data_IF_912607907193
#
_entry.id   IF_912607907193
#
_cell.length_a   1.000
_cell.length_b   1.000
_cell.length_c   1.000
_cell.angle_alpha   90.00
_cell.angle_beta   90.00
_cell.angle_gamma   90.00
#
_symmetry.space_group_name_H-M   'P 1'
#
loop_
_entity.id
_entity.type
_entity.pdbx_description
1 polymer ?
#
# COMPACT_ATOMS: atom_id res chain seq x y z
N UNK A 1 -10.57 24.57 -32.44
CA UNK A 1 -10.91 25.51 -30.92
C UNK A 1 -9.02 26.08 -30.19
N UNK A 2 -9.31 26.98 -29.72
CA UNK A 2 -8.08 27.58 -28.39
C UNK A 2 -7.63 26.88 -27.23
N UNK A 3 -7.03 26.20 -26.66
CA UNK A 3 -6.73 25.92 -25.50
C UNK A 3 -6.67 27.63 -24.11
N UNK A 4 -7.30 27.41 -23.41
CA UNK A 4 -7.19 28.02 -22.42
C UNK A 4 -6.84 27.85 -21.08
N UNK A 5 -5.72 29.09 -20.49
CA UNK A 5 -4.80 28.48 -18.98
C UNK A 5 -5.78 28.93 -17.81
N UNK A 6 -5.45 27.87 -17.44
CA UNK A 6 -6.27 28.36 -16.13
C UNK A 6 -5.72 27.95 -14.78
N UNK A 7 -5.94 28.80 -13.66
CA UNK A 7 -5.04 28.78 -12.31
C UNK A 7 -5.79 27.30 -11.46
N UNK A 8 -5.25 26.81 -10.39
CA UNK A 8 -5.76 25.58 -10.13
C UNK A 8 -7.25 25.90 -9.28
N UNK A 9 -7.71 26.79 -8.71
CA UNK A 9 -8.72 27.03 -7.76
C UNK A 9 -10.11 27.56 -9.14
N UNK A 10 -9.41 28.41 -9.92
CA UNK A 10 -10.34 28.49 -11.47
C UNK A 10 -10.78 26.94 -12.41
N UNK A 11 -10.18 26.11 -12.65
CA UNK A 11 -9.96 24.65 -12.76
C UNK A 11 -10.77 23.78 -12.36
N UNK A 12 -10.36 24.03 -10.55
CA UNK A 12 -11.29 22.76 -9.85
C UNK A 12 -12.77 23.59 -9.80
N UNK A 13 -13.25 24.96 -9.61
CA UNK A 13 -14.72 24.92 -9.80
C UNK A 13 -15.69 24.85 -10.73
N UNK A 14 -14.61 25.13 -12.19
CA UNK A 14 -15.05 25.07 -13.37
C UNK A 14 -15.44 23.16 -13.91
N UNK A 15 -15.49 22.44 -12.81
CA UNK A 15 -15.81 20.86 -12.90
C UNK A 15 -17.16 20.62 -13.32
N UNK A 16 -17.43 19.86 -14.47
CA UNK A 16 -18.90 19.47 -14.29
C UNK A 16 -19.87 19.13 -13.13
N UNK A 17 -18.99 18.72 -12.37
CA UNK A 17 -19.72 17.91 -11.14
C UNK A 17 -19.98 19.07 -10.06
N UNK A 18 -21.02 19.08 -9.81
CA UNK A 18 -21.41 19.87 -8.90
C UNK A 18 -21.30 19.74 -7.40
N UNK A 19 -21.30 18.11 -7.19
CA UNK A 19 -20.72 17.59 -6.06
C UNK A 19 -19.46 17.83 -5.39
N UNK A 20 -18.43 17.61 -6.42
CA UNK A 20 -16.69 17.86 -6.61
C UNK A 20 -16.52 19.55 -6.62
N UNK A 21 -17.08 20.16 -6.89
CA UNK A 21 -16.73 21.97 -7.15
C UNK A 21 -17.33 22.11 -5.95
N UNK A 22 -18.50 22.03 -5.23
CA UNK A 22 -18.95 22.43 -3.76
C UNK A 22 -18.09 21.82 -2.41
N UNK A 23 -17.80 20.81 -3.00
CA UNK A 23 -16.21 20.31 -1.82
C UNK A 23 -15.15 20.76 -2.08
N UNK A 24 -14.79 21.57 -3.01
CA UNK A 24 -13.72 22.09 -2.51
C UNK A 24 -14.04 23.81 -2.10
N UNK A 25 -14.78 24.64 -2.52
CA UNK A 25 -14.81 26.14 -1.93
C UNK A 25 -16.37 26.31 -2.31
N UNK A 26 -16.62 27.30 -1.88
CA UNK A 26 -18.04 28.24 -2.30
C UNK A 26 -19.28 27.86 -2.10
N UNK A 27 -19.36 27.00 -1.15
CA UNK A 27 -20.21 25.52 -1.24
C UNK A 27 -21.39 26.36 -1.30
N UNK A 28 -21.88 27.33 -0.76
CA UNK A 28 -23.33 27.53 -0.72
C UNK A 28 -23.92 28.08 -2.28
N UNK A 29 -23.14 28.81 -2.90
CA UNK A 29 -22.91 29.14 -4.24
C UNK A 29 -23.27 27.97 -5.09
N UNK A 30 -22.13 27.04 -5.25
CA UNK A 30 -22.24 25.87 -5.92
C UNK A 30 -23.55 25.40 -5.75
N UNK A 31 -24.05 24.90 -4.73
CA UNK A 31 -25.43 24.12 -4.43
C UNK A 31 -26.33 24.45 -5.00
N UNK A 32 -26.47 26.59 -4.87
CA UNK A 32 -27.70 27.20 -4.79
C UNK A 32 -27.81 27.28 -6.43
N UNK A 33 -26.67 27.84 -7.38
CA UNK A 33 -26.80 28.07 -8.79
C UNK A 33 -27.39 25.95 -9.22
N UNK A 34 -26.60 24.75 -8.91
CA UNK A 34 -26.43 23.64 -9.46
C UNK A 34 -28.34 23.25 -9.07
N UNK A 35 -28.96 23.92 -8.32
CA UNK A 35 -30.18 23.98 -7.66
C UNK A 35 -31.45 24.34 -8.22
N UNK A 36 -31.00 25.92 -8.98
CA UNK A 36 -31.91 26.45 -9.33
C UNK A 36 -31.70 26.07 -11.16
N UNK A 37 -30.89 25.45 -11.57
CA UNK A 37 -30.53 25.04 -12.83
C UNK A 37 -30.70 23.34 -12.85
N UNK A 38 -31.30 22.87 -11.71
CA UNK A 38 -31.77 21.17 -11.65
C UNK A 38 -30.91 20.26 -11.80
N UNK A 39 -29.40 21.21 -12.34
CA UNK A 39 -28.68 19.99 -12.57
C UNK A 39 -27.95 18.58 -11.68
N UNK A 40 -27.83 17.63 -12.39
CA UNK A 40 -27.93 16.13 -12.13
C UNK A 40 -26.60 15.57 -12.09
N UNK A 41 -26.01 15.13 -11.25
CA UNK A 41 -24.07 14.83 -10.75
C UNK A 41 -24.44 13.44 -11.34
N UNK A 42 -23.43 12.77 -12.60
CA UNK A 42 -23.41 11.47 -13.30
C UNK A 42 -22.70 10.83 -12.18
N UNK A 43 -21.75 11.12 -10.65
CA UNK A 43 -20.95 10.47 -10.12
C UNK A 43 -19.52 9.76 -11.25
N UNK A 44 -19.10 10.43 -12.06
CA UNK A 44 -17.90 9.47 -13.14
C UNK A 44 -17.10 10.09 -12.41
N UNK A 45 -16.87 11.28 -11.63
CA UNK A 45 -15.56 11.66 -11.23
C UNK A 45 -15.21 10.75 -10.33
N UNK A 46 -13.88 10.93 -9.17
CA UNK A 46 -13.16 10.16 -7.70
C UNK A 46 -13.97 10.82 -6.81
N UNK A 47 -14.06 12.31 -6.84
CA UNK A 47 -14.44 12.95 -5.32
C UNK A 47 -15.78 12.85 -5.18
N UNK A 48 -16.85 12.62 -5.81
CA UNK A 48 -18.68 12.39 -6.06
C UNK A 48 -18.47 11.31 -5.62
N UNK A 49 -17.87 10.02 -6.03
CA UNK A 49 -17.93 8.65 -5.44
C UNK A 49 -17.49 8.45 -3.87
N UNK A 50 -16.29 9.05 -3.58
CA UNK A 50 -15.84 9.08 -2.25
C UNK A 50 -16.85 10.21 -1.21
N UNK A 51 -17.05 11.28 -1.76
CA UNK A 51 -18.17 11.80 -0.64
C UNK A 51 -19.79 11.00 -0.47
N UNK A 52 -20.11 10.08 -1.77
CA UNK A 52 -21.34 9.35 -1.59
C UNK A 52 -21.19 8.34 -1.11
N UNK A 53 -19.88 7.66 -0.62
CA UNK A 53 -19.66 6.40 -0.04
C UNK A 53 -19.85 5.19 -1.07
N UNK A 54 -19.64 5.36 -2.74
CA UNK A 54 -19.66 4.57 -3.08
C UNK A 54 -17.79 4.08 -4.06
N UNK A 55 -17.71 2.80 -4.92
CA UNK A 55 -16.61 2.51 -5.13
C UNK A 55 -15.71 4.03 -6.38
N UNK A 56 -14.72 3.69 -5.48
CA UNK A 56 -14.04 5.22 -6.72
C UNK A 56 -13.91 4.77 -8.26
N UNK A 57 -13.68 5.12 -9.23
CA UNK A 57 -13.36 4.90 -10.42
C UNK A 57 -11.86 4.45 -11.11
N UNK A 58 -11.50 4.07 -9.95
CA UNK A 58 -9.92 4.10 -9.78
C UNK A 58 -8.99 2.91 -9.37
N UNK A 59 -8.37 1.89 -9.26
CA UNK A 59 -7.69 1.27 -9.10
C UNK A 59 -8.82 -0.28 -9.25
N UNK A 60 -8.97 -1.27 -7.67
CA UNK A 60 -9.91 -2.30 -7.82
C UNK A 60 -11.37 -1.63 -7.60
N UNK A 61 -11.03 -0.71 -7.96
CA UNK A 61 -12.96 0.24 -8.18
C UNK A 61 -13.37 0.09 -9.80
N UNK A 62 -12.21 -0.25 -10.64
CA UNK A 62 -12.66 -0.03 -12.02
C UNK A 62 -13.11 -1.72 -12.35
N UNK A 63 -13.95 -1.28 -13.15
CA UNK A 63 -14.92 -3.12 -13.47
C UNK A 63 -13.73 -4.07 -13.91
N UNK A 64 -12.71 -3.49 -14.61
CA UNK A 64 -11.67 -4.40 -15.11
C UNK A 64 -11.01 -5.20 -14.10
N UNK A 65 -10.76 -4.97 -12.56
CA UNK A 65 -10.06 -4.84 -11.40
C UNK A 65 -10.73 -5.71 -10.22
N UNK A 66 -11.94 -5.34 -10.78
CA UNK A 66 -13.34 -6.20 -9.78
C UNK A 66 -13.22 -7.03 -9.35
N UNK A 67 -12.63 -7.69 -10.08
CA UNK A 67 -12.57 -9.93 -9.61
C UNK A 67 -11.02 -9.87 -9.54
N UNK A 68 -10.19 -9.50 -9.36
CA UNK A 68 -8.98 -9.91 -8.82
C UNK A 68 -8.79 -10.06 -7.63
N UNK A 69 -7.97 -11.57 -7.39
CA UNK A 69 -7.85 -12.61 -6.49
C UNK A 69 -6.46 -11.79 -6.13
N UNK A 70 -6.81 -11.58 -4.53
CA UNK A 70 -5.40 -10.72 -4.00
C UNK A 70 -4.80 -11.93 -3.43
N UNK A 71 -3.40 -12.03 -3.44
CA UNK A 71 -2.63 -12.86 -3.33
C UNK A 71 -2.10 -12.79 -2.17
N UNK A 72 -2.19 -12.55 -0.86
CA UNK A 72 -1.17 -12.04 0.46
C UNK A 72 -0.13 -12.94 0.26
N UNK A 73 0.78 -12.16 -0.16
CA UNK A 73 2.11 -12.66 0.14
C UNK A 73 2.56 -12.62 1.87
N UNK A 74 2.15 -13.32 2.68
CA UNK A 74 2.49 -13.10 4.04
C UNK A 74 3.87 -13.39 3.72
N UNK A 75 4.64 -12.97 4.41
CA UNK A 75 5.91 -13.16 4.49
C UNK A 75 6.04 -14.13 5.35
N UNK A 76 6.44 -15.31 4.24
CA UNK A 76 7.47 -17.15 4.70
C UNK A 76 8.14 -16.97 6.28
N UNK A 77 7.72 -17.54 7.26
CA UNK A 77 8.77 -17.82 8.49
C UNK A 77 10.19 -18.42 8.01
N UNK A 78 11.16 -17.19 8.19
CA UNK A 78 12.44 -17.52 8.00
C UNK A 78 12.45 -18.73 8.66
N UNK A 79 13.08 -19.54 8.37
CA UNK A 79 13.36 -20.95 8.96
C UNK A 79 14.39 -20.14 10.02
N UNK A 80 14.45 -20.65 11.24
CA UNK A 80 15.48 -20.11 12.01
C UNK A 80 16.40 -21.08 11.93
N UNK A 81 18.11 -20.18 11.78
CA UNK A 81 18.85 -21.04 11.67
C UNK A 81 19.46 -22.16 13.01
N UNK A 82 20.24 -23.28 12.29
CA UNK A 82 19.98 -24.78 13.41
C UNK A 82 20.83 -23.87 14.62
N UNK A 83 20.41 -24.22 15.49
CA UNK A 83 20.82 -23.96 16.65
C UNK A 83 22.63 -24.62 16.63
N UNK A 84 23.66 -23.92 17.03
CA UNK A 84 25.04 -24.42 17.19
C UNK A 84 24.79 -25.53 17.63
N UNK A 85 25.53 -26.55 16.89
CA UNK A 85 25.77 -28.34 18.16
C UNK A 85 26.53 -27.66 18.54
N UNK A 86 26.18 -28.34 20.15
CA UNK A 86 27.70 -28.31 21.43
C UNK A 86 28.75 -29.26 20.82
N UNK A 87 29.48 -28.18 21.10
CA UNK A 87 31.12 -28.78 20.41
C UNK A 87 31.21 -30.68 21.15
N UNK A 88 30.92 -31.17 20.50
CA UNK A 88 31.23 -32.98 21.02
C UNK A 88 32.78 -32.78 21.98
N UNK A 89 32.35 -33.24 22.60
CA UNK A 89 34.03 -33.46 23.96
C UNK A 89 34.72 -33.96 23.30
N UNK A 90 35.79 -33.40 22.75
CA UNK A 90 36.90 -34.53 22.49
C UNK A 90 37.82 -34.93 23.77
N UNK A 91 37.84 -36.48 23.11
CA UNK A 91 38.11 -37.53 24.56
C UNK A 91 39.81 -37.20 24.57
N UNK A 92 39.90 -36.89 25.85
CA UNK A 92 41.25 -36.62 26.82
C UNK A 92 42.29 -37.92 26.53
N UNK A 93 43.23 -37.83 25.10
CA UNK A 93 44.36 -39.10 25.30
C UNK A 93 45.00 -38.96 26.72
N UNK A 94 44.54 -40.47 27.19
CA UNK A 94 45.47 -40.68 28.58
C UNK A 94 46.88 -40.70 27.97
N UNK A 95 47.80 -40.35 28.60
CA UNK A 95 49.40 -40.07 28.03
C UNK A 95 50.08 -41.28 29.02
N UNK A 96 50.28 -41.99 27.54
CA UNK A 96 51.30 -43.69 28.52
C UNK A 96 52.54 -43.43 28.84
N UNK A 97 52.47 -43.15 29.89
CA UNK A 97 53.63 -42.44 30.72
C UNK A 97 55.02 -44.06 30.63
N UNK A 98 54.68 -45.30 29.94
CA UNK A 98 55.62 -45.95 29.96
C UNK A 98 56.56 -45.52 28.92
N UNK A 99 56.19 -44.39 28.22
CA UNK A 99 56.76 -44.24 26.88
C UNK A 99 58.57 -43.49 27.39
N UNK A 100 58.49 -42.99 28.51
CA UNK A 100 58.88 -41.98 28.91
C UNK A 100 60.35 -42.34 29.64
N UNK A 101 60.51 -43.31 30.23
CA UNK A 101 61.44 -44.49 31.01
C UNK A 101 61.95 -44.66 30.09
N UNK A 102 62.08 -45.24 28.92
CA UNK A 102 62.73 -45.70 27.54
C UNK A 102 63.75 -44.69 26.60
N UNK A 103 63.82 -43.09 27.14
CA UNK A 103 64.51 -42.59 27.04
C UNK A 103 65.56 -42.08 27.69
N UNK A 104 65.81 -42.69 28.47
CA UNK A 104 66.97 -42.36 30.14
C UNK A 104 68.36 -43.40 30.01
N UNK A 105 68.25 -44.15 28.85
CA UNK A 105 69.36 -44.83 28.70
C UNK A 105 70.01 -45.13 27.32
#
# INVERSE_FOLDING_TARGET
>A
AKPILLGITKASLATDSFLSAASFQETTRVLTDAAIKGKIDPLVGLKENVIIGKLIPAGTGMTRYRHLEIVDHAPQPVPEPPEPEAPAEEPVEEVDLSRLEKLSS
#
